data_IF_512117889694
#
_entry.id   IF_512117889694
#
_cell.length_a   1.000
_cell.length_b   1.000
_cell.length_c   1.000
_cell.angle_alpha   90.00
_cell.angle_beta   90.00
_cell.angle_gamma   90.00
#
_symmetry.space_group_name_H-M   'P 1'
#
loop_
_entity.id
_entity.type
_entity.pdbx_description
1 polymer ?
#
# COMPACT_ATOMS: atom_id res chain seq x y z
N UNK A 1 16.44 19.16 33.73
CA UNK A 1 15.01 18.93 33.30
C UNK A 1 14.55 20.51 32.82
N UNK A 2 14.26 21.46 33.59
CA UNK A 2 13.83 22.58 32.54
C UNK A 2 13.78 23.08 31.71
N UNK A 3 15.34 22.85 30.86
CA UNK A 3 15.71 22.84 29.77
C UNK A 3 14.43 22.54 28.59
N UNK A 4 14.61 21.12 28.97
CA UNK A 4 13.60 19.78 28.02
C UNK A 4 11.81 20.71 27.86
N UNK A 5 11.23 21.34 29.19
CA UNK A 5 10.09 21.80 29.43
C UNK A 5 10.12 23.23 28.71
N UNK A 6 11.44 24.19 28.49
CA UNK A 6 11.27 25.45 28.12
C UNK A 6 11.74 25.26 26.95
N UNK A 7 11.82 24.39 26.17
CA UNK A 7 12.02 23.95 24.13
C UNK A 7 10.90 23.26 24.58
N UNK A 8 10.02 22.43 24.93
CA UNK A 8 8.82 21.70 24.53
C UNK A 8 7.34 23.11 24.15
N UNK A 9 7.97 24.49 25.75
CA UNK A 9 7.20 25.14 25.59
C UNK A 9 7.28 26.30 24.57
N UNK A 10 8.66 26.53 24.10
CA UNK A 10 8.97 27.44 22.97
C UNK A 10 8.49 26.77 21.51
N UNK A 11 8.79 25.64 21.62
CA UNK A 11 7.92 24.98 20.36
C UNK A 11 6.86 24.90 20.19
N UNK A 12 5.84 24.89 21.29
CA UNK A 12 4.53 24.82 21.57
C UNK A 12 4.01 26.32 21.49
N UNK A 13 4.47 27.52 21.05
CA UNK A 13 4.45 29.00 21.01
C UNK A 13 4.56 28.86 19.72
N UNK A 14 5.98 28.52 19.34
CA UNK A 14 6.23 28.90 17.96
C UNK A 14 5.00 28.14 17.04
N UNK A 15 4.74 27.11 17.34
CA UNK A 15 3.54 26.01 16.67
C UNK A 15 2.34 26.81 16.70
N UNK A 16 2.01 27.50 17.85
CA UNK A 16 0.84 28.50 18.10
C UNK A 16 0.84 30.00 17.63
N UNK A 17 2.11 30.50 17.30
CA UNK A 17 2.32 31.47 16.37
C UNK A 17 2.15 31.86 15.34
N UNK A 18 2.05 31.11 14.50
CA UNK A 18 1.40 31.06 12.77
C UNK A 18 0.04 31.06 12.44
N UNK A 19 -0.10 32.03 12.51
CA UNK A 19 -1.88 32.41 12.51
C UNK A 19 -1.70 33.03 10.68
N UNK A 20 -1.92 32.26 10.10
CA UNK A 20 -2.62 31.84 8.43
C UNK A 20 -3.21 30.39 8.39
N UNK A 21 -4.04 30.58 6.89
CA UNK A 21 -5.59 30.17 7.28
C UNK A 21 -5.63 29.02 8.32
N UNK A 22 -6.40 28.87 9.64
CA UNK A 22 -6.23 27.63 10.05
C UNK A 22 -6.85 26.09 9.49
N UNK A 23 -8.08 26.84 8.72
CA UNK A 23 -9.24 26.08 8.64
C UNK A 23 -9.14 25.11 7.25
N UNK A 24 -7.84 25.95 6.26
CA UNK A 24 -7.55 25.46 4.52
C UNK A 24 -6.40 24.00 5.09
N UNK A 25 -5.48 24.73 6.64
CA UNK A 25 -4.92 23.74 7.06
C UNK A 25 -5.27 22.20 6.99
N UNK A 26 -6.32 22.30 8.51
CA UNK A 26 -6.84 21.33 8.59
C UNK A 26 -8.00 20.59 7.83
N UNK A 27 -8.35 21.17 6.55
CA UNK A 27 -8.86 20.90 5.41
C UNK A 27 -7.88 19.59 4.91
N UNK A 28 -6.70 19.91 4.33
CA UNK A 28 -5.56 19.49 3.82
C UNK A 28 -5.11 18.39 4.51
N UNK A 29 -5.05 18.13 5.61
CA UNK A 29 -4.71 17.10 6.71
C UNK A 29 -6.07 16.18 6.44
N UNK A 30 -7.22 16.52 7.04
CA UNK A 30 -8.05 15.78 6.76
C UNK A 30 -8.28 14.71 5.67
N UNK A 31 -7.85 15.77 4.04
CA UNK A 31 -8.03 15.24 2.92
C UNK A 31 -6.70 14.37 2.26
N UNK A 32 -6.03 14.37 2.88
CA UNK A 32 -4.65 13.48 3.14
C UNK A 32 -5.05 12.20 3.64
N UNK A 33 -5.47 12.13 5.25
CA UNK A 33 -5.95 11.29 5.40
C UNK A 33 -6.54 9.92 4.55
N UNK A 34 -7.94 10.53 3.86
CA UNK A 34 -9.07 10.14 3.59
C UNK A 34 -8.38 9.79 2.36
N UNK A 35 -7.67 10.55 1.59
CA UNK A 35 -6.82 9.65 0.45
C UNK A 35 -6.05 8.82 0.76
N UNK A 36 -5.09 8.27 1.84
CA UNK A 36 -4.51 7.06 2.65
C UNK A 36 -5.50 6.51 2.81
N UNK A 37 -6.43 6.91 3.45
CA UNK A 37 -7.77 5.87 3.79
C UNK A 37 -8.14 4.87 2.35
N UNK A 38 -8.59 5.62 1.47
CA UNK A 38 -8.96 5.46 0.21
C UNK A 38 -8.17 4.04 -0.64
N UNK A 39 -7.08 4.90 -0.61
CA UNK A 39 -5.75 4.27 -1.08
C UNK A 39 -5.71 2.59 -0.23
N UNK A 40 -5.05 3.05 1.11
CA UNK A 40 -4.97 1.64 1.76
C UNK A 40 -6.60 1.10 1.77
N UNK A 41 -7.36 0.96 1.67
CA UNK A 41 -8.89 0.47 1.28
C UNK A 41 -8.48 -0.11 0.10
N UNK A 42 -8.40 0.43 -1.18
CA UNK A 42 -8.28 -0.62 -2.32
C UNK A 42 -7.30 -1.48 -2.71
N UNK A 43 -6.15 -1.16 -1.95
CA UNK A 43 -4.87 -2.15 -1.62
C UNK A 43 -5.15 -3.22 -0.64
N UNK A 44 -5.59 -2.93 0.31
CA UNK A 44 -6.01 -4.23 0.92
C UNK A 44 -7.31 -5.33 0.43
N UNK A 45 -8.56 -4.43 -0.07
CA UNK A 45 -9.24 -5.41 -1.02
C UNK A 45 -8.92 -6.26 -2.21
N UNK A 46 -8.07 -5.52 -3.14
CA UNK A 46 -7.32 -6.31 -4.33
C UNK A 46 -6.02 -7.43 -3.07
N UNK A 47 -5.43 -7.09 -2.41
CA UNK A 47 -4.22 -7.40 -1.88
C UNK A 47 -4.97 -8.67 -1.53
N UNK A 48 -5.78 -8.84 -0.18
CA UNK A 48 -6.44 -9.66 0.14
C UNK A 48 -6.86 -10.58 -0.84
N UNK A 49 -7.76 -10.09 -1.74
CA UNK A 49 -8.39 -11.06 -2.88
C UNK A 49 -7.30 -11.98 -3.22
N UNK A 50 -5.69 -11.71 -3.62
CA UNK A 50 -4.79 -12.13 -3.77
C UNK A 50 -4.40 -13.17 -2.83
N UNK A 51 -4.23 -12.88 -1.83
CA UNK A 51 -3.91 -13.60 -0.51
C UNK A 51 -4.67 -14.77 -0.26
N UNK A 52 -5.98 -15.38 -0.51
CA UNK A 52 -7.29 -15.42 0.04
C UNK A 52 -7.21 -16.61 -1.40
N UNK A 53 -7.06 -16.43 -2.46
CA UNK A 53 -7.53 -16.92 -3.69
C UNK A 53 -5.95 -17.30 -4.32
N UNK A 54 -5.27 -17.21 -4.02
CA UNK A 54 -4.29 -17.46 -4.84
C UNK A 54 -3.05 -19.06 -4.78
N UNK A 55 -3.35 -19.75 -3.79
CA UNK A 55 -3.24 -21.02 -3.99
C UNK A 55 -4.15 -21.55 -4.53
N UNK A 56 -5.44 -21.04 -5.01
CA UNK A 56 -6.98 -21.80 -5.62
C UNK A 56 -6.62 -21.71 -6.84
N UNK A 57 -6.24 -20.50 -7.16
CA UNK A 57 -5.74 -19.70 -8.52
C UNK A 57 -4.62 -20.67 -9.12
N UNK A 58 -3.64 -20.39 -8.70
CA UNK A 58 -2.60 -21.69 -9.01
C UNK A 58 -3.15 -22.75 -9.31
N UNK A 59 -3.64 -23.02 -8.22
CA UNK A 59 -4.26 -24.97 -8.64
C UNK A 59 -4.93 -25.37 -9.96
N UNK A 60 -5.92 -24.33 -9.91
CA UNK A 60 -6.96 -24.75 -11.00
C UNK A 60 -6.55 -24.26 -12.42
N UNK A 61 -5.49 -23.22 -12.29
CA UNK A 61 -4.77 -22.86 -13.58
C UNK A 61 -3.70 -23.48 -14.32
N UNK A 62 -2.80 -24.12 -13.31
CA UNK A 62 -1.91 -24.66 -13.12
C UNK A 62 -2.05 -26.91 -13.15
N UNK A 63 -2.95 -27.27 -12.82
CA UNK A 63 -3.63 -28.13 -12.72
C UNK A 63 -2.69 -29.11 -11.18
N UNK A 64 -2.13 -28.13 -10.67
CA UNK A 64 -0.96 -28.64 -10.03
C UNK A 64 -1.55 -29.57 -8.52
N UNK A 65 -0.78 -30.42 -7.81
CA UNK A 65 -1.19 -31.28 -6.56
C UNK A 65 -1.01 -30.02 -5.73
N UNK A 66 -1.77 -29.80 -4.65
CA UNK A 66 -1.78 -29.09 -3.08
C UNK A 66 -0.57 -29.09 -2.72
N UNK A 67 0.53 -29.90 -2.88
CA UNK A 67 1.85 -30.04 -2.02
C UNK A 67 2.83 -29.17 -2.94
N UNK A 68 2.34 -29.28 -4.61
CA UNK A 68 3.38 -27.92 -5.27
C UNK A 68 2.97 -26.51 -5.41
N UNK A 69 1.68 -26.69 -4.69
CA UNK A 69 0.91 -25.06 -4.65
C UNK A 69 1.41 -24.37 -3.64
N UNK A 70 1.64 -24.93 -2.78
CA UNK A 70 2.26 -25.08 -0.84
C UNK A 70 3.79 -24.98 -1.47
N UNK A 71 4.54 -25.27 -2.13
CA UNK A 71 5.90 -24.71 -2.53
C UNK A 71 6.30 -23.49 -3.16
N UNK A 72 4.72 -23.38 -3.49
CA UNK A 72 5.15 -21.95 -4.26
C UNK A 72 4.90 -20.49 -3.70
N UNK A 73 4.13 -20.67 -2.48
CA UNK A 73 3.94 -19.74 -1.54
C UNK A 73 4.95 -18.71 -0.59
N UNK A 74 5.90 -19.81 -0.80
CA UNK A 74 7.29 -19.09 -0.16
C UNK A 74 7.92 -18.54 -1.25
N UNK A 75 7.81 -18.75 -2.41
CA UNK A 75 8.81 -17.83 -3.60
C UNK A 75 7.79 -16.62 -3.45
N UNK A 76 6.20 -16.79 -3.66
CA UNK A 76 5.27 -15.54 -4.02
C UNK A 76 5.50 -14.52 -3.15
N UNK A 77 5.94 -14.61 -1.60
CA UNK A 77 6.04 -13.96 -0.64
C UNK A 77 7.26 -13.78 -0.21
N UNK A 78 8.15 -15.01 -0.93
CA UNK A 78 9.84 -14.39 -0.35
C UNK A 78 9.71 -13.18 -1.69
N UNK A 79 9.18 -13.12 -2.57
CA UNK A 79 9.61 -12.01 -3.56
C UNK A 79 9.05 -10.87 -2.77
N UNK A 80 7.83 -10.82 -1.99
CA UNK A 80 7.28 -10.03 -1.17
C UNK A 80 8.30 -9.23 -0.32
N UNK A 81 8.52 -10.07 0.36
CA UNK A 81 9.52 -9.53 1.50
C UNK A 81 11.31 -9.23 1.23
N UNK A 82 11.61 -9.63 -0.06
CA UNK A 82 12.76 -8.98 -0.41
C UNK A 82 12.44 -7.34 -0.73
N UNK A 83 11.11 -7.03 -1.34
CA UNK A 83 10.79 -6.31 -1.87
C UNK A 83 10.58 -4.70 -0.81
N UNK A 84 9.94 -5.69 0.22
CA UNK A 84 9.63 -4.52 1.80
C UNK A 84 10.76 -4.28 2.00
N UNK A 85 11.83 -5.02 2.21
CA UNK A 85 13.61 -4.81 2.95
C UNK A 85 13.89 -3.78 1.57
N UNK A 86 13.90 -3.80 0.21
CA UNK A 86 14.56 -3.17 -0.36
C UNK A 86 14.16 -1.78 -0.30
N UNK A 87 12.65 -1.62 -0.54
CA UNK A 87 11.52 -0.37 -0.58
C UNK A 87 11.65 0.60 0.40
N UNK A 88 11.21 -0.25 1.89
CA UNK A 88 11.85 0.24 2.77
C UNK A 88 13.45 0.74 3.28
N UNK A 89 14.20 0.34 3.11
CA UNK A 89 15.55 0.97 2.97
C UNK A 89 15.65 2.32 1.93
N UNK A 90 15.08 2.01 0.40
CA UNK A 90 15.05 2.91 -0.59
C UNK A 90 14.33 4.09 -0.12
N UNK A 91 13.36 4.12 0.59
CA UNK A 91 12.26 4.63 0.88
C UNK A 91 12.77 5.69 2.10
N UNK A 92 13.48 5.39 2.75
CA UNK A 92 14.22 6.42 4.01
C UNK A 92 15.54 7.25 3.41
N UNK A 93 15.97 6.23 2.49
CA UNK A 93 17.58 7.35 1.64
C UNK A 93 16.66 8.38 0.88
N UNK A 94 16.05 8.46 0.20
CA UNK A 94 14.81 9.37 -1.01
C UNK A 94 14.07 9.93 -0.70
N UNK A 95 13.61 9.28 0.48
CA UNK A 95 12.07 10.46 1.50
C UNK A 95 11.16 10.42 -0.12
N UNK A 96 11.12 9.79 -0.67
CA UNK A 96 9.94 9.74 -1.66
C UNK A 96 9.15 8.87 -1.47
N UNK A 97 8.30 8.89 -0.52
CA UNK A 97 7.56 7.55 -0.26
C UNK A 97 6.19 7.69 -0.75
N UNK A 98 5.81 8.30 -1.39
CA UNK A 98 4.49 8.16 -2.51
C UNK A 98 5.19 7.15 -3.67
N UNK A 99 6.03 7.70 -4.46
CA UNK A 99 6.69 6.39 -5.76
C UNK A 99 6.97 5.23 -4.93
N UNK A 100 7.38 4.90 -3.60
CA UNK A 100 8.21 3.82 -2.91
C UNK A 100 6.41 2.97 -2.63
N UNK A 101 5.18 3.76 -2.24
CA UNK A 101 3.99 3.16 -2.08
C UNK A 101 3.83 2.88 -3.79
N UNK A 102 3.50 3.58 -4.49
CA UNK A 102 2.82 3.50 -5.64
C UNK A 102 3.88 2.88 -7.14
N UNK A 103 4.83 2.07 -7.19
CA UNK A 103 5.66 1.50 -7.50
C UNK A 103 5.47 0.04 -7.18
N UNK A 104 5.48 -0.33 -6.43
CA UNK A 104 5.29 -2.00 -6.14
C UNK A 104 3.11 -2.10 -6.34
N UNK A 105 2.60 -1.34 -6.10
CA UNK A 105 0.71 -1.62 -6.77
C UNK A 105 1.14 -1.65 -8.30
N UNK A 106 1.73 -0.47 -8.58
CA UNK A 106 1.49 -0.60 -10.40
C UNK A 106 2.10 -1.73 -11.39
N UNK A 107 3.42 -2.13 -10.40
CA UNK A 107 4.28 -3.54 -10.62
C UNK A 107 3.07 -4.43 -10.72
N UNK A 108 2.64 -4.72 -9.55
CA UNK A 108 1.57 -5.63 -9.74
C UNK A 108 0.28 -5.90 -10.05
N UNK A 109 -0.59 -4.35 -10.77
CA UNK A 109 -1.23 -4.03 -11.68
C UNK A 109 -0.66 -4.86 -12.92
N UNK A 110 0.61 -3.99 -13.23
CA UNK A 110 1.07 -4.33 -14.87
C UNK A 110 1.03 -5.83 -14.88
N UNK A 111 1.75 -6.22 -13.91
CA UNK A 111 2.12 -8.14 -14.18
C UNK A 111 0.58 -8.73 -14.55
N UNK A 112 0.03 -8.40 -13.78
CA UNK A 112 -1.64 -8.85 -14.33
C UNK A 112 -2.22 -8.38 -15.12
N UNK A 113 -2.23 -7.08 -15.56
CA UNK A 113 -2.16 -6.54 -16.90
C UNK A 113 -1.66 -7.29 -18.07
N UNK A 114 -0.27 -7.70 -18.01
CA UNK A 114 0.40 -8.79 -18.90
C UNK A 114 0.11 -9.95 -18.85
N UNK A 115 -0.36 -10.72 -18.13
CA UNK A 115 -1.00 -11.78 -17.90
C UNK A 115 -2.02 -12.25 -19.11
N UNK A 116 -2.77 -10.83 -19.28
CA UNK A 116 -3.64 -11.15 -20.65
C UNK A 116 -3.30 -11.65 -22.12
N UNK A 117 -2.05 -11.01 -22.04
CA UNK A 117 -1.74 -11.00 -23.11
C UNK A 117 0.12 -11.86 -23.35
N UNK A 118 -0.12 -13.05 -22.19
CA UNK A 118 1.65 -13.51 -22.21
C UNK A 118 0.59 -15.10 -23.00
N UNK A 119 1.59 -16.36 -23.60
CA UNK A 119 1.22 -17.58 -23.28
C UNK A 119 0.92 -17.97 -22.21
N UNK A 120 0.06 -18.87 -21.56
CA UNK A 120 -0.22 -19.55 -21.09
C UNK A 120 0.29 -20.71 -20.42
N UNK A 121 1.22 -20.29 -19.59
CA UNK A 121 2.54 -21.34 -18.90
C UNK A 121 2.46 -20.96 -17.38
N UNK A 122 2.87 -22.17 -16.89
CA UNK A 122 3.07 -22.21 -15.25
C UNK A 122 4.14 -21.42 -15.12
N UNK A 123 4.99 -21.47 -15.36
CA UNK A 123 6.78 -20.44 -15.24
C UNK A 123 6.20 -19.07 -15.22
N UNK A 124 5.27 -18.89 -16.69
CA UNK A 124 4.53 -17.17 -16.25
C UNK A 124 3.92 -17.10 -15.22
N UNK A 125 2.78 -17.52 -15.00
CA UNK A 125 1.84 -17.81 -13.76
C UNK A 125 2.71 -17.63 -12.06
N UNK A 126 3.78 -18.36 -12.26
CA UNK A 126 4.48 -18.04 -10.96
C UNK A 126 5.40 -16.91 -10.87
N UNK A 127 6.01 -16.28 -12.49
CA UNK A 127 6.64 -15.47 -12.17
C UNK A 127 5.19 -14.13 -11.86
N UNK A 128 3.94 -14.08 -12.44
CA UNK A 128 2.96 -12.75 -12.28
C UNK A 128 3.18 -13.03 -10.94
N UNK A 129 2.72 -13.81 -10.54
CA UNK A 129 1.95 -13.85 -8.94
C UNK A 129 3.30 -13.46 -7.78
N UNK A 130 4.63 -13.60 -8.58
CA UNK A 130 5.55 -13.37 -7.34
C UNK A 130 5.70 -12.01 -7.28
N UNK A 131 5.59 -10.53 -8.64
CA UNK A 131 5.14 -9.82 -8.79
C UNK A 131 4.12 -9.18 -8.24
N UNK A 132 2.92 -10.16 -7.99
CA UNK A 132 1.61 -9.28 -7.49
C UNK A 132 1.89 -9.55 -6.07
N UNK A 133 2.74 -10.96 -5.35
CA UNK A 133 3.20 -10.73 -3.65
C UNK A 133 4.54 -9.75 -3.55
N UNK A 134 5.22 -9.38 -4.62
CA UNK A 134 6.39 -8.12 -4.14
C UNK A 134 4.93 -6.52 -3.99
N UNK A 135 4.20 -6.70 -5.23
CA UNK A 135 3.18 -5.18 -5.00
C UNK A 135 1.97 -5.33 -4.09
N UNK A 136 1.86 -6.09 -3.41
CA UNK A 136 1.43 -6.51 -1.70
C UNK A 136 2.11 -6.20 -0.51
N UNK A 137 3.41 -6.45 -0.98
CA UNK A 137 3.96 -6.61 0.58
C UNK A 137 4.89 -5.09 0.94
N UNK A 138 5.78 -5.16 -0.21
CA UNK A 138 6.91 -4.11 -0.32
C UNK A 138 6.76 -2.49 -0.33
N UNK A 139 4.77 -2.14 -0.33
CA UNK A 139 4.86 -0.95 -0.07
C UNK A 139 4.38 -0.28 1.64
N UNK A 140 4.30 -1.74 2.16
CA UNK A 140 3.68 -1.64 3.63
C UNK A 140 4.92 -0.41 4.45
N UNK A 141 6.45 -0.68 4.70
CA UNK A 141 6.98 0.45 5.15
C UNK A 141 6.80 1.93 4.74
N UNK A 142 6.68 2.03 3.70
CA UNK A 142 6.17 3.59 3.00
C UNK A 142 5.23 4.56 3.29
N UNK A 143 4.28 3.08 3.10
CA UNK A 143 2.56 4.25 3.17
C UNK A 143 2.51 3.72 4.89
N UNK A 144 3.28 3.41 5.67
CA UNK A 144 3.06 3.67 7.48
C UNK A 144 3.66 4.64 7.66
N UNK A 145 4.84 5.47 6.95
CA UNK A 145 5.44 6.32 7.14
C UNK A 145 4.86 7.49 6.44
N UNK A 146 3.82 7.49 5.70
CA UNK A 146 3.39 8.58 5.23
C UNK A 146 2.29 9.71 6.43
N UNK A 147 1.70 9.01 7.52
CA UNK A 147 0.74 9.87 8.11
C UNK A 147 1.29 10.20 9.22
N UNK A 148 2.80 9.88 9.91
CA UNK A 148 3.69 10.20 10.92
C UNK A 148 4.59 11.63 9.75
N UNK A 149 4.25 11.82 8.55
CA UNK A 149 5.07 13.10 8.01
C UNK A 149 4.08 14.30 7.83
N UNK A 150 2.28 14.22 7.80
CA UNK A 150 1.88 14.93 7.57
C UNK A 150 1.27 15.72 9.03
N UNK A 151 0.96 14.64 9.90
CA UNK A 151 0.56 14.85 11.13
C UNK A 151 1.00 14.90 11.97
N UNK A 152 0.86 15.44 13.16
CA UNK A 152 1.72 15.45 14.69
C UNK A 152 1.27 13.60 15.41
N UNK A 153 2.02 13.72 16.28
CA UNK A 153 2.50 12.73 16.99
C UNK A 153 1.06 11.58 17.08
N UNK A 154 0.30 12.55 18.08
CA UNK A 154 -0.90 11.55 18.73
C UNK A 154 -1.96 12.02 17.14
N UNK A 155 -2.14 12.74 16.34
CA UNK A 155 -2.76 12.94 15.23
C UNK A 155 -2.68 11.48 14.30
N UNK A 156 -1.36 11.75 14.29
CA UNK A 156 -1.22 10.20 13.15
C UNK A 156 -1.43 8.82 13.65
N UNK A 157 -1.08 8.88 15.21
CA UNK A 157 -1.46 7.34 15.59
C UNK A 157 -3.01 7.50 15.79
N UNK A 158 -4.06 8.37 15.75
CA UNK A 158 -5.33 8.43 15.64
C UNK A 158 -5.50 8.03 14.27
N UNK A 159 -5.07 8.41 12.92
CA UNK A 159 -5.39 8.72 11.86
C UNK A 159 -5.25 7.21 11.62
N UNK A 160 -3.79 6.61 11.77
CA UNK A 160 -3.50 5.17 11.52
C UNK A 160 -4.70 4.28 11.98
N UNK A 161 -4.92 4.27 13.36
CA UNK A 161 -5.93 3.54 13.64
C UNK A 161 -7.42 3.40 12.57
N UNK A 162 -7.81 4.69 12.23
CA UNK A 162 -8.71 4.86 11.80
C UNK A 162 -8.69 4.10 10.31
N UNK A 163 -7.55 4.54 9.80
CA UNK A 163 -7.44 4.25 8.05
C UNK A 163 -6.94 2.19 8.14
N UNK A 164 -6.57 1.89 9.66
CA UNK A 164 -6.43 0.38 9.92
C UNK A 164 -8.10 -0.26 9.62
N UNK A 165 -9.41 0.08 10.27
CA UNK A 165 -10.51 -0.24 10.33
C UNK A 165 -10.91 0.28 8.92
N UNK A 166 -10.63 0.85 8.24
CA UNK A 166 -11.38 1.36 7.30
C UNK A 166 -10.70 0.26 6.12
N UNK A 167 -10.01 0.52 5.63
CA UNK A 167 -8.61 -0.75 5.02
C UNK A 167 -9.00 -2.54 5.64
N UNK A 168 -9.50 -2.86 6.39
CA UNK A 168 -10.18 -3.72 7.02
C UNK A 168 -11.45 -4.13 6.19
N UNK A 169 -12.21 -3.26 6.85
CA UNK A 169 -13.97 -3.36 5.71
C UNK A 169 -13.28 -3.54 4.49
N UNK A 170 -12.30 -3.02 3.11
CA UNK A 170 -12.20 -3.03 2.01
C UNK A 170 -11.63 -4.69 1.84
N UNK A 171 -10.95 -5.30 3.19
CA UNK A 171 -10.17 -6.31 3.07
C UNK A 171 -10.93 -7.32 3.38
N UNK A 172 -12.16 -7.19 3.88
CA UNK A 172 -13.49 -8.22 3.73
C UNK A 172 -14.06 -8.39 2.43
N UNK A 173 -14.44 -7.14 2.06
CA UNK A 173 -15.29 -6.72 0.91
C UNK A 173 -14.62 -7.42 -0.64
N UNK A 174 -13.35 -7.09 -0.69
CA UNK A 174 -12.49 -7.22 -1.73
C UNK A 174 -12.51 -8.93 -1.98
N UNK A 175 -12.03 -9.70 -1.21
CA UNK A 175 -12.17 -11.58 -1.38
C UNK A 175 -13.55 -11.63 -1.59
N UNK A 176 -14.77 -11.06 -1.17
CA UNK A 176 -16.09 -11.79 -1.24
C UNK A 176 -16.45 -11.08 -2.90
N UNK A 177 -16.32 -9.80 -3.09
CA UNK A 177 -16.80 -9.58 -4.36
C UNK A 177 -15.76 -10.56 -5.27
N UNK A 178 -14.58 -10.63 -5.25
CA UNK A 178 -13.84 -11.63 -5.99
C UNK A 178 -14.49 -13.09 -6.30
N UNK A 179 -14.52 -13.20 -5.45
CA UNK A 179 -15.26 -14.75 -4.83
C UNK A 179 -16.61 -14.84 -5.91
N UNK A 180 -17.28 -14.03 -5.90
CA UNK A 180 -18.56 -13.84 -6.33
C UNK A 180 -18.48 -14.04 -7.64
N UNK A 181 -17.22 -12.85 -8.40
CA UNK A 181 -17.42 -12.84 -9.66
C UNK A 181 -16.45 -14.19 -10.33
N UNK A 182 -15.75 -14.88 -9.83
CA UNK A 182 -15.01 -15.74 -10.31
C UNK A 182 -15.88 -17.00 -10.40
N UNK A 183 -17.32 -17.14 -9.76
CA UNK A 183 -17.90 -18.09 -9.63
C UNK A 183 -19.06 -17.82 -10.69
N UNK A 184 -19.61 -16.90 -10.62
CA UNK A 184 -20.84 -16.43 -11.86
C UNK A 184 -19.94 -16.02 -12.92
N UNK A 185 -19.03 -15.54 -13.45
CA UNK A 185 -17.94 -15.87 -14.84
C UNK A 185 -17.79 -17.06 -14.93
N UNK A 186 -16.98 -17.61 -13.92
CA UNK A 186 -16.50 -19.52 -14.12
C UNK A 186 -14.63 -18.78 -14.82
N UNK A 187 -14.10 -17.65 -14.56
CA UNK A 187 -12.97 -17.33 -14.86
C UNK A 187 -12.33 -16.22 -14.13
N UNK A 188 -11.17 -16.83 -13.51
CA UNK A 188 -10.22 -15.54 -12.61
C UNK A 188 -10.26 -14.34 -13.50
N UNK A 189 -10.70 -14.48 -14.54
CA UNK A 189 -10.34 -12.99 -15.51
C UNK A 189 -11.00 -12.08 -15.16
N UNK A 190 -11.83 -11.80 -14.36
CA UNK A 190 -12.92 -10.81 -14.12
C UNK A 190 -12.37 -10.09 -12.67
N UNK A 191 -11.49 -11.22 -11.68
CA UNK A 191 -11.15 -11.39 -10.67
C UNK A 191 -9.79 -10.43 -11.05
N UNK A 192 -9.06 -10.75 -12.08
CA UNK A 192 -7.81 -10.00 -12.30
C UNK A 192 -8.15 -8.52 -12.19
N UNK A 193 -9.07 -8.09 -13.53
CA UNK A 193 -9.28 -6.89 -13.32
C UNK A 193 -9.77 -6.23 -12.29
N UNK A 194 -10.22 -6.79 -11.36
CA UNK A 194 -10.81 -6.17 -10.28
C UNK A 194 -9.61 -5.68 -9.58
N UNK A 195 -8.76 -6.76 -9.78
CA UNK A 195 -7.39 -6.47 -8.69
C UNK A 195 -6.89 -5.18 -8.98
N UNK A 196 -6.82 -5.77 -10.56
CA UNK A 196 -5.47 -4.49 -11.32
C UNK A 196 -6.00 -2.92 -11.09
N UNK A 197 -7.70 -2.71 -11.22
CA UNK A 197 -8.31 -1.67 -10.55
C UNK A 197 -8.18 -0.83 -9.38
N UNK A 198 -8.00 -2.03 -8.80
CA UNK A 198 -7.98 -1.80 -7.02
C UNK A 198 -6.64 -0.99 -6.80
N UNK A 199 -5.38 -2.15 -7.49
CA UNK A 199 -4.14 -1.60 -7.32
C UNK A 199 -3.53 0.08 -7.94
N UNK A 200 -4.56 -0.15 -8.99
CA UNK A 200 -4.01 1.43 -9.38
C UNK A 200 -4.99 2.94 -9.46
N UNK A 201 -6.22 2.37 -9.05
CA UNK A 201 -7.01 3.46 -8.33
C UNK A 201 -6.19 4.06 -6.43
N UNK A 202 -5.65 2.56 -5.50
CA UNK A 202 -4.60 2.87 -5.18
C UNK A 202 -3.60 3.47 -5.02
N UNK A 203 -2.66 3.37 -6.08
CA UNK A 203 -1.37 4.35 -6.40
C UNK A 203 -1.78 5.89 -6.79
N UNK A 204 -2.85 5.74 -7.55
CA UNK A 204 -3.33 7.25 -8.20
C UNK A 204 -3.81 7.87 -7.15
N UNK A 205 -4.29 7.29 -6.31
CA UNK A 205 -4.89 8.26 -4.89
C UNK A 205 -3.95 8.53 -3.80
N UNK A 206 -2.87 8.22 -4.16
CA UNK A 206 -1.56 8.17 -3.48
C UNK A 206 -0.30 9.14 -4.01
N UNK A 207 -0.40 8.69 -5.00
CA UNK A 207 -0.03 9.97 -6.01
C UNK A 207 -0.19 11.32 -6.01
N UNK A 208 -1.59 11.51 -6.35
CA UNK A 208 -1.89 12.79 -6.03
C UNK A 208 -2.58 13.31 -5.01
N UNK A 209 -2.08 12.86 -3.58
CA UNK A 209 -1.64 13.36 -1.95
C UNK A 209 -0.33 14.45 -2.31
N UNK A 210 -0.30 15.64 -2.05
CA UNK A 210 -0.03 16.56 -1.56
C UNK A 210 1.63 16.51 -1.12
N UNK A 211 2.85 16.87 -1.96
CA UNK A 211 4.61 16.92 -1.98
C UNK A 211 4.40 16.94 -0.02
N UNK A 212 5.18 15.81 0.89
CA UNK A 212 5.33 16.02 2.22
C UNK A 212 6.81 17.34 1.96
N UNK A 213 6.11 18.53 2.84
CA UNK A 213 7.08 19.02 2.70
C UNK A 213 8.03 18.69 3.99
N UNK A 214 9.11 17.67 3.28
CA UNK A 214 10.17 18.28 4.51
C UNK A 214 10.75 18.81 3.81
N UNK A 215 11.06 19.70 4.96
CA UNK A 215 11.60 21.16 5.00
C UNK A 215 13.12 20.47 5.17
N UNK A 216 13.63 21.40 4.15
CA UNK A 216 15.57 21.32 4.27
C UNK A 216 15.75 21.57 5.15
N UNK A 217 15.35 21.27 6.39
CA UNK A 217 15.94 22.23 7.84
C UNK A 217 16.76 21.18 8.67
N UNK A 218 17.07 19.44 8.24
CA UNK A 218 17.89 19.17 9.47
C UNK A 218 19.13 18.25 9.03
N UNK A 219 19.55 18.37 8.10
CA UNK A 219 21.04 17.39 7.37
C UNK A 219 22.27 18.31 7.12
N UNK A 220 21.97 19.61 7.81
CA UNK A 220 22.80 20.94 7.69
C UNK A 220 24.11 20.80 9.26
N UNK A 221 23.86 19.83 9.96
CA UNK A 221 24.34 19.78 11.66
C UNK A 221 25.22 18.43 11.78
N UNK A 222 26.11 18.09 11.02
CA UNK A 222 27.18 17.54 11.33
C UNK A 222 28.37 18.27 11.16
#
# INVERSE_FOLDING_TARGET
RDWINNRLTEEQVAKTATDQPRMKLVLRHILIVVMLTLGLFFTYSGGYAFWFFEPTMLQRLTGWSVQRVSWMGPIVFGAGLAGMLFFGWSSDRMRERRWHFAIPQLTAAVALGVWFFLPQSNVALVLIFSLVGFGTIAYLPAFWALPSAFLSSSAAAAAAGFINCMASIGGYFGPKIFGELSQRTGSFNTGFILMIASFVVASVLVLVCPRENLGRGSVARL
#
